data_IF_058166374979
#
_entry.id   IF_058166374979
#
_cell.length_a   1.000
_cell.length_b   1.000
_cell.length_c   1.000
_cell.angle_alpha   90.00
_cell.angle_beta   90.00
_cell.angle_gamma   90.00
#
_symmetry.space_group_name_H-M   'P 1'
#
loop_
_entity.id
_entity.type
_entity.pdbx_description
1 polymer ?
#
# COMPACT_ATOMS: atom_id res chain seq x y z
N UNK A 1 -27.15 0.92 12.53
CA UNK A 1 -26.78 0.25 11.43
C UNK A 1 -25.78 0.31 11.10
N UNK A 2 -24.00 0.01 10.90
CA UNK A 2 -23.00 0.04 10.36
C UNK A 2 -22.33 1.13 11.46
N UNK A 3 -21.11 0.57 12.20
CA UNK A 3 -20.33 1.38 12.99
C UNK A 3 -19.08 0.80 12.12
N UNK A 4 -18.44 2.20 12.08
CA UNK A 4 -17.49 2.10 11.25
C UNK A 4 -15.57 2.38 11.53
N UNK A 5 -14.72 2.02 11.59
CA UNK A 5 -13.18 2.13 12.22
C UNK A 5 -12.11 1.86 11.11
N UNK A 6 -11.03 2.86 11.14
CA UNK A 6 -9.88 2.48 10.19
C UNK A 6 -9.11 1.90 11.56
N UNK A 7 -8.72 0.53 11.04
CA UNK A 7 -7.07 0.28 11.49
C UNK A 7 -6.90 -0.81 10.49
N UNK A 8 -5.97 -0.31 9.76
CA UNK A 8 -4.74 -1.57 9.83
C UNK A 8 -3.90 -1.30 8.40
N UNK A 9 -2.93 -1.24 8.02
CA UNK A 9 -1.82 -1.29 7.31
C UNK A 9 -2.41 -2.65 5.88
N UNK A 10 -2.29 -2.29 5.10
CA UNK A 10 -3.03 -3.47 4.21
C UNK A 10 -1.84 -4.03 4.01
N UNK A 11 -1.61 -5.50 4.77
CA UNK A 11 -0.93 -6.53 5.22
C UNK A 11 -1.64 -7.88 3.90
N UNK A 12 -1.95 -7.17 3.14
CA UNK A 12 -2.38 -8.36 1.68
C UNK A 12 -2.24 -8.37 0.41
N UNK A 13 -0.89 -7.90 -0.52
CA UNK A 13 -1.08 -8.64 -1.60
C UNK A 13 -0.04 -9.93 -1.62
N UNK A 14 -1.22 -11.11 -1.45
CA UNK A 14 -0.67 -12.73 -2.05
C UNK A 14 -0.62 -12.45 -3.50
N UNK A 15 -0.31 -12.68 -4.37
CA UNK A 15 -0.19 -12.65 -5.83
C UNK A 15 -0.58 -13.85 -6.11
N UNK A 16 -2.08 -14.17 -6.43
CA UNK A 16 -2.91 -15.32 -6.97
C UNK A 16 -1.98 -15.26 -8.36
N UNK A 17 -0.89 -16.28 -8.80
CA UNK A 17 -0.33 -16.31 -9.94
C UNK A 17 -1.65 -17.42 -10.91
N UNK A 18 -2.01 -16.64 -11.48
CA UNK A 18 -2.77 -17.71 -12.52
C UNK A 18 -2.33 -18.61 -13.29
N UNK A 19 -2.14 -19.80 -13.52
CA UNK A 19 -1.74 -21.05 -13.98
C UNK A 19 -1.96 -20.94 -15.51
N UNK A 20 -1.27 -21.31 -16.31
CA UNK A 20 -1.01 -21.54 -17.80
C UNK A 20 0.30 -21.50 -17.80
N UNK A 21 0.71 -23.10 -18.61
CA UNK A 21 2.12 -23.37 -18.08
C UNK A 21 2.65 -23.51 -20.02
N UNK A 22 3.67 -22.97 -20.39
CA UNK A 22 4.58 -22.97 -21.10
C UNK A 22 5.91 -22.84 -20.43
N UNK A 23 7.14 -24.13 -20.28
CA UNK A 23 8.59 -23.76 -20.00
C UNK A 23 8.87 -23.83 -18.73
N UNK A 24 8.91 -25.01 -18.28
CA UNK A 24 9.39 -26.08 -17.52
C UNK A 24 10.94 -26.07 -17.72
N UNK A 25 11.87 -25.78 -16.59
CA UNK A 25 13.09 -26.50 -16.49
C UNK A 25 14.03 -26.83 -15.03
N UNK A 26 14.59 -27.16 -14.64
CA UNK A 26 13.98 -27.71 -12.90
C UNK A 26 14.34 -27.82 -11.83
N UNK A 27 14.71 -28.55 -10.80
CA UNK A 27 14.17 -28.53 -9.54
C UNK A 27 15.99 -29.05 -9.12
N UNK A 28 16.11 -28.37 -8.21
CA UNK A 28 17.14 -28.69 -6.74
C UNK A 28 16.33 -28.29 -5.32
N UNK A 29 16.61 -29.02 -4.85
CA UNK A 29 16.22 -29.26 -3.08
C UNK A 29 17.88 -29.24 -2.26
N UNK A 30 17.55 -28.61 -1.42
CA UNK A 30 18.03 -29.08 -0.26
C UNK A 30 18.03 -28.05 0.93
N UNK A 31 17.54 -28.60 1.88
CA UNK A 31 17.81 -28.25 3.28
C UNK A 31 18.19 -26.82 4.11
N UNK A 32 17.20 -26.79 5.19
CA UNK A 32 17.00 -25.99 6.47
C UNK A 32 18.60 -25.83 7.16
N UNK A 33 18.90 -25.01 7.86
CA UNK A 33 18.58 -24.55 8.94
C UNK A 33 19.42 -23.32 9.88
N UNK A 34 18.56 -22.82 11.21
CA UNK A 34 18.96 -21.12 11.27
C UNK A 34 20.53 -21.03 12.20
N UNK A 35 20.76 -20.17 12.79
CA UNK A 35 21.73 -19.69 13.80
C UNK A 35 22.05 -17.81 13.30
N UNK A 36 22.24 -17.37 14.77
CA UNK A 36 22.11 -15.97 15.98
C UNK A 36 23.12 -15.23 15.85
N UNK A 37 22.92 -13.76 15.35
CA UNK A 37 24.07 -12.71 15.99
C UNK A 37 25.02 -13.11 17.08
N UNK A 38 26.36 -12.36 16.95
CA UNK A 38 26.91 -11.04 16.80
C UNK A 38 28.61 -10.47 16.94
N UNK A 39 28.46 -9.52 16.40
CA UNK A 39 29.80 -8.93 17.37
C UNK A 39 31.38 -8.67 17.36
N UNK A 40 32.05 -7.79 15.84
CA UNK A 40 32.77 -6.87 16.99
C UNK A 40 34.28 -7.01 15.77
N UNK A 41 34.53 -6.15 15.14
CA UNK A 41 36.10 -4.99 15.29
C UNK A 41 37.65 -5.93 14.48
N UNK A 42 37.75 -5.28 13.64
CA UNK A 42 39.22 -4.52 13.42
C UNK A 42 40.65 -5.46 14.06
N UNK A 43 41.37 -5.51 12.74
CA UNK A 43 42.73 -5.09 12.72
C UNK A 43 43.58 -5.66 12.03
N UNK A 44 44.37 -4.84 10.83
CA UNK A 44 45.45 -5.17 9.93
C UNK A 44 46.16 -6.18 10.15
N UNK A 45 47.09 -6.71 9.21
CA UNK A 45 48.42 -7.03 9.50
C UNK A 45 48.60 -7.76 8.14
N UNK A 46 49.83 -6.86 7.44
CA UNK A 46 50.76 -7.63 5.92
C UNK A 46 51.66 -9.46 6.64
N UNK A 47 51.21 -10.22 5.63
CA UNK A 47 52.40 -10.75 5.75
C UNK A 47 53.01 -10.85 4.53
N UNK A 48 54.50 -10.29 4.59
CA UNK A 48 55.84 -10.73 3.89
C UNK A 48 56.21 -12.29 4.06
N UNK A 49 56.82 -13.00 2.84
CA UNK A 49 57.91 -13.37 2.98
C UNK A 49 59.29 -13.01 1.65
N UNK A 50 60.65 -12.90 1.95
CA UNK A 50 61.67 -12.56 1.58
C UNK A 50 61.73 -13.74 0.16
N UNK A 51 62.15 -13.77 -0.92
CA UNK A 51 63.23 -12.58 -1.15
C UNK A 51 64.27 -13.45 -2.02
N UNK A 52 64.55 -13.85 -3.66
CA UNK A 52 66.20 -13.95 -4.14
C UNK A 52 65.67 -14.12 -5.78
N UNK A 53 66.40 -13.33 -6.24
CA UNK A 53 66.64 -12.97 -7.85
C UNK A 53 67.28 -14.30 -8.35
N UNK A 54 66.43 -14.94 -9.30
CA UNK A 54 67.28 -15.79 -10.65
C UNK A 54 66.42 -15.36 -12.06
N UNK A 55 67.13 -14.53 -12.65
CA UNK A 55 66.52 -14.03 -13.67
C UNK A 55 66.33 -15.27 -14.83
N UNK A 56 65.05 -15.45 -15.46
CA UNK A 56 64.40 -16.54 -16.38
C UNK A 56 63.69 -15.88 -17.16
N UNK A 57 63.48 -15.20 -17.92
CA UNK A 57 62.38 -14.60 -18.81
C UNK A 57 60.57 -15.36 -18.57
N UNK A 58 60.01 -14.66 -18.31
CA UNK A 58 58.72 -15.05 -18.85
C UNK A 58 58.19 -14.56 -19.74
N UNK A 59 56.91 -14.90 -20.61
CA UNK A 59 56.84 -14.78 -21.68
C UNK A 59 56.20 -13.36 -21.55
N UNK A 60 56.43 -12.24 -22.92
CA UNK A 60 55.69 -11.22 -22.57
C UNK A 60 54.42 -11.30 -23.66
N UNK A 61 53.60 -11.99 -22.80
CA UNK A 61 52.39 -11.79 -23.52
C UNK A 61 51.55 -10.90 -22.65
N UNK A 62 51.99 -9.37 -22.45
CA UNK A 62 51.49 -8.19 -22.01
C UNK A 62 50.57 -8.18 -23.23
N UNK A 63 48.81 -8.68 -23.61
CA UNK A 63 47.91 -8.70 -24.11
C UNK A 63 48.33 -6.71 -23.76
N UNK A 64 48.29 -5.98 -24.41
CA UNK A 64 48.13 -4.09 -25.15
C UNK A 64 46.67 -4.43 -24.81
N UNK A 65 46.11 -4.24 -23.74
CA UNK A 65 44.35 -4.10 -23.43
C UNK A 65 44.28 -2.88 -23.86
N UNK A 66 44.56 -2.31 -25.29
CA UNK A 66 43.76 -1.51 -26.13
C UNK A 66 42.50 -1.48 -25.89
N UNK A 67 41.51 -1.08 -25.34
CA UNK A 67 40.07 -1.41 -25.43
C UNK A 67 39.84 -0.80 -26.54
N UNK A 68 39.07 -1.20 -27.65
CA UNK A 68 38.78 -0.38 -28.58
C UNK A 68 37.94 0.19 -28.96
N UNK A 69 38.40 1.45 -29.88
CA UNK A 69 37.48 2.37 -30.31
C UNK A 69 35.58 2.27 -30.20
N UNK A 70 35.11 3.14 -28.73
CA UNK A 70 33.51 2.90 -28.70
C UNK A 70 32.85 3.45 -30.16
N UNK A 71 32.02 2.67 -30.81
CA UNK A 71 31.80 2.73 -31.94
C UNK A 71 29.99 3.43 -31.43
N UNK A 72 29.72 3.01 -30.85
CA UNK A 72 28.44 3.54 -30.05
C UNK A 72 27.75 2.93 -28.91
N UNK A 73 26.71 3.46 -28.10
CA UNK A 73 26.05 2.57 -26.64
C UNK A 73 24.65 1.60 -27.17
N UNK A 74 24.18 0.68 -27.45
CA UNK A 74 23.17 0.25 -27.62
C UNK A 74 22.60 -1.05 -26.83
N UNK A 75 22.79 -0.59 -25.56
CA UNK A 75 22.10 -0.64 -24.15
C UNK A 75 22.69 -0.27 -23.22
N UNK A 76 21.79 -0.23 -22.01
CA UNK A 76 22.04 0.35 -20.70
C UNK A 76 21.39 -0.67 -19.84
N UNK A 77 21.92 -0.53 -18.49
CA UNK A 77 21.52 -1.21 -16.99
C UNK A 77 21.77 -0.92 -16.16
N UNK A 78 21.18 -0.42 -15.01
CA UNK A 78 21.29 -0.37 -13.60
C UNK A 78 21.88 -2.02 -13.21
N UNK A 79 22.78 -1.38 -12.15
CA UNK A 79 23.96 -2.67 -11.68
C UNK A 79 23.41 -2.89 -10.21
N UNK A 80 22.99 -3.92 -9.95
CA UNK A 80 22.36 -4.38 -8.41
C UNK A 80 23.09 -3.97 -7.53
N UNK A 81 22.06 -3.64 -6.39
CA UNK A 81 23.21 -2.54 -5.36
C UNK A 81 23.34 -1.35 -5.52
N UNK A 82 22.78 -0.64 -6.13
CA UNK A 82 23.22 0.56 -6.19
C UNK A 82 24.41 1.38 -7.10
N UNK A 83 25.04 0.48 -7.41
CA UNK A 83 26.42 0.78 -7.61
C UNK A 83 27.21 1.99 -8.84
N UNK A 84 25.90 1.57 -9.49
CA UNK A 84 25.95 2.78 -10.78
C UNK A 84 25.75 2.11 -12.19
N UNK A 85 26.03 2.66 -13.34
CA UNK A 85 25.28 2.02 -14.54
C UNK A 85 26.40 0.82 -15.34
N UNK A 86 26.19 0.08 -16.69
CA UNK A 86 26.91 -0.24 -17.38
C UNK A 86 25.97 -0.57 -18.33
N UNK A 87 26.90 0.02 -19.76
CA UNK A 87 26.67 -0.30 -21.42
C UNK A 87 26.75 -1.05 -21.67
N UNK A 88 25.98 -1.58 -23.28
CA UNK A 88 26.57 -2.71 -23.74
C UNK A 88 27.09 -1.66 -25.02
N UNK A 89 28.40 -1.98 -25.13
CA UNK A 89 29.31 -1.02 -26.45
C UNK A 89 29.11 -1.85 -27.32
N UNK A 90 28.87 -1.11 -28.82
CA UNK A 90 29.18 -1.86 -30.22
C UNK A 90 30.42 -1.37 -30.24
N UNK A 91 31.70 -1.92 -30.91
CA UNK A 91 32.65 -1.40 -31.11
C UNK A 91 33.22 -1.60 -32.57
N UNK A 92 34.12 -0.86 -32.83
CA UNK A 92 34.65 0.21 -34.68
C UNK A 92 35.39 -0.98 -35.18
N UNK A 93 36.60 -2.30 -34.19
CA UNK A 93 37.36 -2.99 -34.82
C UNK A 93 36.25 -4.38 -35.03
N UNK A 94 34.96 -4.30 -34.66
CA UNK A 94 33.70 -5.71 -34.87
C UNK A 94 33.98 -6.74 -33.96
N UNK A 95 34.60 -6.36 -32.91
CA UNK A 95 34.35 -7.21 -31.50
C UNK A 95 32.85 -7.61 -31.27
N UNK A 96 32.37 -8.41 -30.63
CA UNK A 96 31.08 -8.38 -30.17
C UNK A 96 30.65 -7.53 -29.33
N UNK A 97 29.50 -6.82 -29.20
CA UNK A 97 28.84 -6.12 -28.22
C UNK A 97 29.35 -6.53 -26.61
N UNK A 98 30.05 -6.09 -25.92
CA UNK A 98 30.02 -5.95 -24.39
C UNK A 98 29.74 -5.44 -23.45
N UNK A 99 29.37 -5.89 -22.27
CA UNK A 99 29.00 -4.89 -20.99
C UNK A 99 30.02 -4.12 -20.45
N UNK A 100 30.19 -2.48 -20.45
CA UNK A 100 31.49 -2.40 -19.61
C UNK A 100 30.86 -0.96 -18.71
N UNK A 101 31.16 -0.83 -17.13
CA UNK A 101 30.97 -0.18 -16.66
C UNK A 101 31.16 1.35 -16.80
N UNK A 102 30.17 2.26 -16.58
CA UNK A 102 30.09 3.51 -16.96
C UNK A 102 31.44 4.49 -17.02
N UNK A 103 32.36 3.93 -15.76
CA UNK A 103 33.85 4.77 -15.33
C UNK A 103 34.87 4.07 -16.72
N UNK A 104 34.45 2.93 -16.93
CA UNK A 104 35.46 2.81 -18.52
C UNK A 104 35.08 3.82 -20.15
N UNK A 105 34.13 4.64 -20.01
CA UNK A 105 33.24 4.94 -21.27
C UNK A 105 33.72 6.08 -20.71
N UNK A 106 34.29 6.80 -21.92
CA UNK A 106 34.24 8.07 -22.34
C UNK A 106 33.17 9.06 -21.80
N UNK A 107 33.06 10.10 -20.95
CA UNK A 107 32.24 10.77 -20.43
C UNK A 107 30.79 11.14 -21.68
N UNK A 108 31.93 11.95 -22.75
CA UNK A 108 30.80 12.12 -23.27
C UNK A 108 30.15 11.46 -24.46
N UNK A 109 30.62 10.05 -24.50
CA UNK A 109 29.82 9.45 -25.00
C UNK A 109 29.01 8.79 -23.99
N UNK A 110 28.74 9.00 -22.88
CA UNK A 110 27.86 8.37 -22.19
C UNK A 110 26.94 9.60 -21.80
N UNK A 111 27.36 10.65 -21.63
CA UNK A 111 26.27 12.13 -22.13
C UNK A 111 25.67 12.21 -22.96
N UNK A 112 26.52 11.84 -24.75
CA UNK A 112 25.11 11.52 -26.17
C UNK A 112 24.00 10.76 -25.74
N UNK A 113 24.34 9.72 -24.89
CA UNK A 113 23.48 8.74 -25.21
C UNK A 113 22.67 9.24 -23.65
N UNK A 114 22.28 9.62 -22.67
CA UNK A 114 22.29 9.63 -21.26
C UNK A 114 20.75 10.91 -21.72
N UNK A 115 21.83 11.95 -22.38
CA UNK A 115 21.16 13.37 -22.53
C UNK A 115 19.79 13.49 -22.58
N UNK A 116 19.61 12.53 -23.67
CA UNK A 116 17.78 12.73 -24.09
C UNK A 116 16.80 12.17 -23.14
N UNK A 117 17.15 11.31 -22.61
CA UNK A 117 16.68 10.55 -21.45
C UNK A 117 16.34 11.12 -20.11
N UNK A 118 17.53 12.39 -19.17
CA UNK A 118 17.31 13.14 -18.72
C UNK A 118 16.54 14.22 -19.17
N UNK A 119 16.66 14.62 -20.05
CA UNK A 119 16.05 16.10 -20.36
C UNK A 119 14.54 15.61 -20.72
N UNK A 120 13.99 14.64 -21.20
CA UNK A 120 12.93 14.04 -21.42
C UNK A 120 11.80 14.18 -19.49
N UNK A 121 12.41 13.02 -18.97
CA UNK A 121 12.13 13.00 -17.74
C UNK A 121 11.96 13.93 -16.81
N UNK A 122 13.17 15.28 -16.66
CA UNK A 122 13.41 16.78 -16.37
C UNK A 122 11.78 17.37 -16.81
N UNK A 123 11.24 17.29 -18.12
CA UNK A 123 10.63 17.84 -18.59
C UNK A 123 9.06 16.97 -18.63
N UNK A 124 9.09 15.92 -17.69
CA UNK A 124 8.12 14.93 -18.12
C UNK A 124 7.07 15.21 -19.60
N UNK A 125 8.24 14.57 -20.51
CA UNK A 125 8.24 14.96 -22.52
C UNK A 125 7.46 13.31 -22.26
N UNK A 126 6.37 13.00 -21.95
CA UNK A 126 5.61 11.63 -22.79
C UNK A 126 6.12 11.07 -23.91
N UNK A 127 6.23 11.68 -25.20
CA UNK A 127 6.05 11.60 -26.32
C UNK A 127 7.90 11.01 -26.77
N UNK A 128 8.81 11.93 -25.61
CA UNK A 128 10.22 11.58 -25.83
C UNK A 128 10.87 10.77 -25.20
N UNK A 129 9.90 10.16 -23.48
CA UNK A 129 10.36 9.14 -22.90
C UNK A 129 9.65 7.84 -23.61
N UNK A 130 8.78 7.42 -24.38
CA UNK A 130 8.10 6.59 -25.37
C UNK A 130 9.31 6.08 -26.07
N UNK A 131 9.42 7.11 -27.16
CA UNK A 131 10.39 6.77 -28.38
C UNK A 131 11.41 6.60 -27.87
N UNK A 132 12.31 6.60 -26.34
CA UNK A 132 13.59 6.42 -26.15
C UNK A 132 13.36 5.03 -25.43
N UNK A 133 12.19 4.66 -25.09
CA UNK A 133 11.72 3.00 -24.09
C UNK A 133 11.26 1.84 -25.98
N UNK A 134 11.15 2.59 -26.88
CA UNK A 134 10.69 1.65 -28.22
C UNK A 134 11.61 1.58 -28.52
N UNK A 135 13.06 2.45 -28.39
CA UNK A 135 14.48 1.94 -29.35
C UNK A 135 15.03 0.94 -29.01
N UNK A 136 15.29 0.38 -30.26
CA UNK A 136 16.18 -0.91 -30.42
C UNK A 136 17.53 -0.98 -29.31
N UNK A 137 17.98 0.32 -28.73
CA UNK A 137 18.84 0.33 -28.00
C UNK A 137 18.96 0.01 -26.70
N UNK A 138 18.26 -1.19 -26.67
CA UNK A 138 18.00 -1.74 -24.79
C UNK A 138 18.38 -1.30 -23.37
N UNK A 139 17.22 -0.07 -23.94
CA UNK A 139 17.93 1.18 -22.47
C UNK A 139 16.54 0.06 -21.44
N UNK A 140 17.26 1.10 -20.12
CA UNK A 140 17.22 0.33 -18.61
C UNK A 140 16.32 1.40 -18.30
N UNK A 141 14.52 0.88 -18.35
CA UNK A 141 14.15 2.08 -17.86
C UNK A 141 14.17 2.80 -16.42
N UNK A 142 14.52 1.95 -15.42
CA UNK A 142 15.61 2.44 -14.22
C UNK A 142 16.97 2.61 -14.54
N UNK A 143 17.39 2.99 -15.41
CA UNK A 143 18.49 4.07 -15.08
C UNK A 143 18.62 4.99 -14.38
N UNK A 144 19.58 5.48 -13.78
CA UNK A 144 19.89 6.03 -12.50
C UNK A 144 21.18 7.49 -12.90
N UNK A 145 20.79 8.26 -12.01
CA UNK A 145 21.65 9.36 -12.32
C UNK A 145 22.46 9.34 -11.02
N UNK A 146 23.21 10.53 -11.04
CA UNK A 146 24.45 10.80 -10.04
C UNK A 146 24.07 10.16 -8.88
N UNK A 147 22.76 11.18 -8.26
CA UNK A 147 21.96 10.85 -7.00
C UNK A 147 21.20 9.63 -6.89
N UNK A 148 21.16 8.50 -8.02
CA UNK A 148 20.50 7.30 -8.01
C UNK A 148 18.97 7.10 -7.75
N UNK A 149 18.82 8.87 -8.73
CA UNK A 149 16.98 8.66 -8.96
C UNK A 149 16.93 7.99 -10.35
N UNK A 150 16.02 7.78 -10.73
CA UNK A 150 15.17 7.14 -11.63
C UNK A 150 14.33 8.06 -12.49
N UNK A 151 13.96 7.55 -13.78
CA UNK A 151 12.88 8.88 -14.42
C UNK A 151 11.59 8.97 -13.81
N UNK A 152 10.92 7.93 -13.14
CA UNK A 152 10.27 7.63 -12.28
C UNK A 152 9.89 8.60 -11.19
N UNK A 153 10.87 8.77 -10.08
CA UNK A 153 10.89 10.15 -9.21
C UNK A 153 11.14 11.11 -10.00
N UNK A 154 11.43 11.63 -11.27
CA UNK A 154 11.23 12.77 -11.47
C UNK A 154 9.89 13.16 -11.86
N UNK A 155 9.43 12.67 -12.83
CA UNK A 155 7.84 12.60 -13.35
C UNK A 155 6.94 12.42 -12.39
N UNK A 156 7.14 11.61 -11.15
CA UNK A 156 6.14 11.61 -10.04
C UNK A 156 6.22 13.28 -9.10
N UNK A 157 7.25 13.65 -9.03
CA UNK A 157 7.59 15.04 -8.20
C UNK A 157 6.78 15.76 -9.13
N UNK A 158 6.99 15.87 -10.87
CA UNK A 158 6.67 17.07 -11.59
C UNK A 158 4.93 16.83 -11.56
N UNK A 159 4.12 15.51 -11.31
CA UNK A 159 2.70 15.30 -11.36
C UNK A 159 2.36 15.04 -12.49
N UNK A 160 3.40 14.39 -13.41
CA UNK A 160 2.73 13.57 -14.68
C UNK A 160 2.64 12.05 -14.46
N UNK A 161 1.05 12.09 -14.59
CA UNK A 161 0.20 11.01 -14.63
C UNK A 161 0.25 10.15 -16.02
N UNK A 162 0.62 10.95 -16.92
CA UNK A 162 0.90 9.74 -18.28
C UNK A 162 1.99 9.64 -18.66
N UNK A 163 3.42 9.89 -17.81
CA UNK A 163 4.75 9.38 -17.99
C UNK A 163 4.50 8.05 -16.96
N UNK A 164 4.22 8.60 -15.63
CA UNK A 164 4.43 7.58 -14.25
C UNK A 164 3.96 6.01 -15.22
N UNK A 165 2.43 6.34 -15.46
CA UNK A 165 1.77 5.19 -15.95
C UNK A 165 2.82 4.36 -17.55
N UNK A 166 3.21 5.49 -18.50
CA UNK A 166 4.42 4.71 -19.51
C UNK A 166 4.82 4.02 -18.79
N UNK A 167 5.96 4.58 -17.55
CA UNK A 167 7.09 3.94 -16.94
C UNK A 167 7.10 2.93 -16.36
N UNK A 168 5.51 2.48 -15.72
CA UNK A 168 5.31 1.44 -14.86
C UNK A 168 4.99 0.42 -16.01
N UNK A 169 4.39 0.64 -16.97
CA UNK A 169 3.51 -0.10 -17.79
C UNK A 169 5.11 -1.08 -18.61
N UNK A 170 5.90 0.38 -18.99
CA UNK A 170 7.76 -0.41 -18.98
C UNK A 170 8.11 -1.44 -18.01
N UNK A 171 7.81 -1.41 -17.00
CA UNK A 171 8.20 -2.37 -16.26
C UNK A 171 9.20 -1.57 -14.94
N UNK A 172 8.96 -0.22 -15.06
CA UNK A 172 9.83 0.67 -13.96
C UNK A 172 9.66 -0.10 -12.47
N UNK A 173 10.60 -0.31 -11.35
CA UNK A 173 10.87 0.47 -10.59
C UNK A 173 9.91 0.95 -9.58
N UNK A 174 8.30 0.83 -8.84
CA UNK A 174 7.87 2.01 -8.47
C UNK A 174 8.37 2.14 -6.83
N UNK A 175 9.50 1.50 -6.56
CA UNK A 175 9.44 1.04 -5.03
C UNK A 175 11.23 1.62 -4.89
N UNK A 176 11.56 1.80 -6.37
CA UNK A 176 12.93 2.36 -6.07
C UNK A 176 13.17 3.72 -5.17
N UNK A 177 14.27 3.71 -4.22
CA UNK A 177 15.19 4.54 -3.44
C UNK A 177 16.29 5.19 -3.82
N UNK A 178 16.05 6.63 -3.79
CA UNK A 178 17.42 7.65 -4.29
C UNK A 178 18.22 7.43 -3.17
N UNK A 179 19.57 7.89 -3.83
CA UNK A 179 20.76 7.65 -2.70
C UNK A 179 20.90 9.36 -1.88
N UNK A 180 19.79 10.02 -2.14
CA UNK A 180 19.99 11.65 -1.86
C UNK A 180 18.76 11.50 -0.29
N UNK A 181 18.28 10.45 0.03
CA UNK A 181 17.43 10.28 1.95
C UNK A 181 16.41 8.97 1.57
N UNK A 182 16.90 8.20 0.25
CA UNK A 182 16.17 6.96 0.32
C UNK A 182 14.44 7.16 -0.01
N UNK A 183 14.51 8.08 -0.71
CA UNK A 183 12.94 8.44 -0.96
C UNK A 183 12.56 7.87 -2.55
N UNK A 184 11.68 7.13 -2.51
CA UNK A 184 10.74 6.98 -3.73
C UNK A 184 9.86 7.25 -4.66
N UNK A 185 8.87 6.83 -5.56
CA UNK A 185 7.86 7.58 -6.09
C UNK A 185 6.83 8.15 -5.12
N UNK A 186 6.84 7.41 -4.62
CA UNK A 186 5.52 8.20 -3.34
C UNK A 186 5.76 9.07 -2.69
N UNK A 187 6.95 9.37 -2.06
CA UNK A 187 7.42 10.01 -1.82
C UNK A 187 7.73 11.42 -2.05
N UNK A 188 7.65 11.34 -3.52
CA UNK A 188 8.12 12.26 -4.75
C UNK A 188 6.53 13.03 -4.89
N UNK A 189 5.64 12.28 -5.16
CA UNK A 189 4.05 12.89 -5.03
C UNK A 189 3.85 12.87 -4.06
N UNK A 190 3.93 12.95 -2.54
CA UNK A 190 3.71 13.14 -1.36
C UNK A 190 4.46 14.98 -0.85
N UNK A 191 5.62 14.62 -0.80
CA UNK A 191 6.78 15.80 -1.19
C UNK A 191 6.18 17.26 -2.14
N UNK A 192 6.08 16.92 -3.18
CA UNK A 192 5.50 17.77 -4.42
C UNK A 192 4.28 17.75 -4.19
N UNK A 193 3.65 17.35 -3.87
CA UNK A 193 1.86 17.85 -3.44
C UNK A 193 1.18 17.42 -4.97
N UNK A 194 1.23 16.16 -5.31
CA UNK A 194 0.38 14.81 -6.28
C UNK A 194 -0.31 14.02 -6.05
N UNK A 195 -1.40 14.81 -5.47
CA UNK A 195 -2.66 13.50 -5.21
C UNK A 195 -2.83 12.83 -6.13
N UNK A 196 -3.02 13.58 -7.46
CA UNK A 196 -3.49 11.99 -9.04
C UNK A 196 -2.30 11.09 -8.89
N UNK A 197 -1.00 11.87 -9.10
CA UNK A 197 -0.22 10.95 -9.18
C UNK A 197 0.04 9.66 -7.82
N UNK A 198 -0.52 9.86 -6.39
CA UNK A 198 -0.35 9.25 -5.53
C UNK A 198 -1.15 8.35 -5.55
N UNK A 199 -2.26 8.83 -6.45
CA UNK A 199 -3.31 7.64 -6.47
C UNK A 199 -2.82 6.62 -7.11
N UNK A 200 -2.67 6.94 -8.94
CA UNK A 200 -2.07 6.26 -9.38
C UNK A 200 -0.70 4.71 -9.22
N UNK A 201 -0.05 5.61 -8.48
CA UNK A 201 0.99 4.91 -8.00
C UNK A 201 0.47 3.61 -6.39
N UNK A 202 -0.39 3.85 -6.28
CA UNK A 202 -1.00 3.24 -5.26
C UNK A 202 -1.66 2.09 -6.28
N UNK A 203 -2.47 2.64 -6.83
CA UNK A 203 -3.25 2.09 -8.25
C UNK A 203 -2.29 0.80 -9.00
N UNK A 204 -1.32 0.97 -9.24
CA UNK A 204 -0.33 0.07 -9.87
C UNK A 204 0.59 -0.71 -8.84
N UNK A 205 0.12 -0.40 -7.78
CA UNK A 205 0.82 -1.86 -6.74
C UNK A 205 2.23 -0.99 -5.94
N UNK A 206 1.93 0.09 -6.02
CA UNK A 206 3.57 0.80 -4.91
C UNK A 206 3.16 0.83 -4.02
N UNK A 207 4.28 0.42 -3.05
CA UNK A 207 3.89 0.17 -1.86
C UNK A 207 4.26 1.22 -0.83
N UNK A 208 3.19 1.90 0.06
CA UNK A 208 2.34 2.81 0.61
C UNK A 208 3.40 2.93 1.77
N UNK A 209 4.08 1.30 2.10
CA UNK A 209 4.80 1.30 3.70
C UNK A 209 6.32 1.40 3.58
N UNK A 210 6.97 1.93 2.34
CA UNK A 210 8.06 2.17 2.12
C UNK A 210 8.44 3.35 2.71
N UNK A 211 9.82 3.00 3.56
CA UNK A 211 10.22 3.93 4.57
C UNK A 211 11.75 4.74 3.40
N UNK A 212 11.75 6.18 3.84
CA UNK A 212 12.83 7.04 3.65
C UNK A 212 14.07 6.82 4.67
N UNK A 213 15.14 7.32 4.35
CA UNK A 213 16.38 6.78 5.11
C UNK A 213 16.37 7.68 6.69
N UNK A 214 14.85 8.85 6.97
CA UNK A 214 14.60 8.83 8.17
C UNK A 214 13.48 8.00 8.97
N UNK A 215 13.57 7.29 8.69
CA UNK A 215 12.23 6.18 8.66
C UNK A 215 10.77 6.89 8.76
N UNK A 216 10.68 7.62 7.44
CA UNK A 216 9.51 8.04 7.61
C UNK A 216 8.63 7.40 6.05
N UNK A 217 7.82 6.94 6.30
CA UNK A 217 6.42 6.64 5.31
C UNK A 217 6.23 7.90 4.05
N UNK A 218 5.92 7.45 2.80
CA UNK A 218 5.33 8.74 2.56
C UNK A 218 4.00 9.71 3.22
N UNK A 219 3.14 8.59 4.08
CA UNK A 219 2.23 9.43 4.44
C UNK A 219 2.74 10.45 6.23
N UNK A 220 3.63 9.89 6.88
CA UNK A 220 4.31 10.23 7.58
C UNK A 220 5.18 11.91 6.95
N UNK A 221 5.71 11.38 5.95
CA UNK A 221 6.05 12.98 4.88
C UNK A 221 5.15 13.81 4.57
N UNK A 222 3.67 13.56 4.29
CA UNK A 222 2.55 14.07 3.46
C UNK A 222 2.21 15.31 5.22
N UNK A 223 2.42 14.70 6.40
CA UNK A 223 1.53 14.81 7.19
C UNK A 223 2.21 16.25 8.15
N UNK A 224 4.10 15.60 8.08
CA UNK A 224 4.70 16.64 8.71
C UNK A 224 5.51 17.89 7.63
N UNK A 225 4.69 17.84 6.34
CA UNK A 225 5.01 18.96 5.49
C UNK A 225 3.77 19.51 5.84
N UNK A 226 2.71 18.83 6.37
CA UNK A 226 1.20 19.98 6.44
C UNK A 226 1.33 20.34 7.75
N UNK A 227 1.68 20.13 8.89
CA UNK A 227 2.07 20.77 10.40
C UNK A 227 2.76 21.73 10.10
N UNK A 228 3.77 21.55 9.32
CA UNK A 228 4.55 22.85 9.26
C UNK A 228 4.60 23.81 7.84
N UNK A 229 3.42 23.80 7.19
CA UNK A 229 2.76 24.74 6.35
C UNK A 229 2.40 25.88 6.98
N UNK A 230 2.36 27.10 6.82
CA UNK A 230 2.08 28.08 7.40
C UNK A 230 0.35 28.16 6.97
N UNK A 231 -0.50 28.89 7.53
CA UNK A 231 -1.77 28.85 7.46
C UNK A 231 -2.70 29.85 7.27
N UNK A 232 -1.68 31.18 7.16
CA UNK A 232 -2.23 32.66 7.05
C UNK A 232 -1.91 33.56 5.28
N UNK A 233 -1.70 32.53 4.97
CA UNK A 233 -1.32 32.82 3.21
C UNK A 233 -1.81 32.25 1.81
N UNK A 234 -3.14 32.80 1.49
CA UNK A 234 -3.71 32.06 0.04
C UNK A 234 -3.37 31.00 -1.05
N UNK A 235 -1.73 31.14 -1.53
CA UNK A 235 -0.49 30.43 -1.67
C UNK A 235 -0.98 29.31 -1.03
N UNK A 236 -0.66 29.28 0.29
CA UNK A 236 0.11 28.18 1.20
C UNK A 236 -1.69 27.45 1.38
N UNK A 237 -2.69 27.76 1.19
CA UNK A 237 -3.92 27.18 1.38
C UNK A 237 -4.05 26.45 0.33
N UNK A 238 -4.09 26.33 -0.88
CA UNK A 238 -4.14 25.58 -2.29
C UNK A 238 -2.64 24.35 -1.60
N UNK A 239 -1.85 24.78 -1.09
CA UNK A 239 -0.90 23.41 -1.16
C UNK A 239 -1.10 22.64 0.12
N UNK A 240 -1.85 23.26 1.51
CA UNK A 240 -2.65 22.63 1.93
C UNK A 240 -3.68 21.53 2.03
N UNK A 241 -4.44 22.13 0.78
CA UNK A 241 -5.74 20.80 0.39
C UNK A 241 -5.16 19.73 -0.37
N UNK A 242 -3.82 20.37 -1.21
CA UNK A 242 -3.50 19.59 -1.74
C UNK A 242 -2.51 18.34 -0.98
N UNK A 243 -1.69 18.64 0.56
CA UNK A 243 -1.42 18.26 1.14
C UNK A 243 -2.64 16.97 1.80
N UNK A 244 -3.83 17.73 2.25
CA UNK A 244 -4.66 17.09 2.99
C UNK A 244 -5.07 15.75 1.69
N UNK A 245 -5.50 16.74 0.66
CA UNK A 245 -5.91 15.91 -0.83
C UNK A 245 -4.88 14.17 -0.80
N UNK A 246 -3.37 14.59 -0.63
CA UNK A 246 -2.25 13.25 -0.77
C UNK A 246 -2.55 12.48 0.48
N UNK A 247 -2.58 13.09 1.76
CA UNK A 247 -3.18 11.91 3.01
C UNK A 247 -3.94 11.26 2.82
N UNK A 248 -5.04 12.17 2.59
CA UNK A 248 -6.73 11.12 2.28
C UNK A 248 -6.50 9.66 1.05
N UNK A 249 -5.73 9.84 0.36
CA UNK A 249 -5.20 8.84 -0.83
C UNK A 249 -4.44 8.01 0.12
N UNK A 250 -3.60 8.24 0.73
CA UNK A 250 -2.54 7.69 1.24
C UNK A 250 -3.11 6.54 2.61
N UNK A 251 -3.96 7.63 3.50
CA UNK A 251 -5.16 7.23 4.67
C UNK A 251 -5.85 6.04 3.99
N UNK A 252 -6.31 6.02 2.90
CA UNK A 252 -7.50 5.15 2.36
C UNK A 252 -6.61 3.51 1.45
N UNK A 253 -5.12 3.99 1.69
CA UNK A 253 -4.63 2.39 1.06
C UNK A 253 -3.98 2.23 2.21
N UNK A 254 -3.47 2.78 3.45
CA UNK A 254 -2.47 2.27 4.69
C UNK A 254 -3.87 2.40 5.79
N UNK A 255 -5.09 2.37 5.29
CA UNK A 255 -5.97 1.88 6.54
C UNK A 255 -7.38 1.54 5.57
N UNK A 256 -8.09 0.56 6.14
CA UNK A 256 -9.39 0.11 6.03
C UNK A 256 -10.35 0.03 7.33
N UNK A 257 -11.65 0.26 6.79
CA UNK A 257 -12.85 -0.18 7.74
C UNK A 257 -12.86 -1.34 8.38
N UNK A 258 -13.18 -1.67 9.14
CA UNK A 258 -13.64 -2.83 9.90
C UNK A 258 -14.58 -2.50 11.07
N UNK A 259 -15.41 -3.88 10.90
CA UNK A 259 -16.74 -3.91 11.73
C UNK A 259 -15.78 -4.36 13.36
N UNK A 260 -16.98 -3.43 14.57
CA UNK A 260 -16.45 -3.61 15.44
C UNK A 260 -17.54 -4.48 16.63
N UNK A 261 -17.20 -5.53 16.86
CA UNK A 261 -18.02 -6.57 17.58
C UNK A 261 -18.76 -5.70 19.39
N UNK A 262 -17.82 -5.43 19.74
CA UNK A 262 -17.34 -4.61 21.02
C UNK A 262 -16.12 -3.91 21.56
N UNK A 263 -17.01 -2.64 22.43
CA UNK A 263 -15.61 -2.10 22.77
C UNK A 263 -16.05 -3.01 24.57
N UNK A 264 -14.52 -3.31 25.29
CA UNK A 264 -14.34 -4.67 26.13
C UNK A 264 -13.80 -3.04 27.03
N UNK A 265 -13.17 -2.15 26.96
CA UNK A 265 -12.50 -1.72 27.86
C UNK A 265 -12.38 -0.06 27.65
N UNK A 266 -12.15 1.09 28.69
CA UNK A 266 -11.61 2.02 28.08
C UNK A 266 -10.29 2.47 29.31
N UNK A 267 -9.10 3.53 29.06
CA UNK A 267 -8.19 3.82 29.11
C UNK A 267 -7.55 5.26 29.14
N UNK A 268 -7.16 6.23 29.74
CA UNK A 268 -6.48 7.43 29.34
C UNK A 268 -7.41 8.58 29.60
N UNK A 269 -7.11 9.42 29.30
CA UNK A 269 -8.17 10.62 29.21
C UNK A 269 -7.92 11.24 28.31
N UNK A 270 -8.98 12.65 27.86
CA UNK A 270 -8.69 13.32 26.45
C UNK A 270 -8.23 13.25 25.72
N UNK A 271 -7.14 13.84 24.93
CA UNK A 271 -6.70 13.54 23.87
C UNK A 271 -6.09 11.80 23.82
N UNK A 272 -5.72 11.56 24.47
CA UNK A 272 -5.34 9.96 25.00
C UNK A 272 -6.19 9.11 25.48
N UNK A 273 -7.30 9.33 25.37
CA UNK A 273 -8.48 8.52 25.40
C UNK A 273 -8.42 7.37 24.51
N UNK A 274 -8.54 5.90 25.15
CA UNK A 274 -8.61 4.79 24.12
C UNK A 274 -9.39 3.74 24.17
N UNK A 275 -10.06 3.23 23.26
CA UNK A 275 -10.76 2.14 23.86
C UNK A 275 -10.11 0.92 23.52
N UNK A 276 -10.58 -0.48 24.08
CA UNK A 276 -10.06 -1.76 23.74
C UNK A 276 -10.86 -2.66 22.68
N UNK A 277 -10.77 -2.67 21.32
CA UNK A 277 -11.73 -2.81 20.78
C UNK A 277 -11.70 -4.77 20.61
N UNK A 278 -12.95 -5.60 20.02
CA UNK A 278 -13.16 -6.81 20.12
C UNK A 278 -13.59 -6.72 18.75
N UNK A 279 -13.11 -6.73 17.31
CA UNK A 279 -13.20 -7.11 16.26
C UNK A 279 -14.33 -8.52 16.05
N UNK A 280 -15.46 -8.24 14.71
CA UNK A 280 -16.08 -9.31 14.72
C UNK A 280 -15.36 -10.68 13.55
N UNK A 281 -14.46 -9.88 12.69
CA UNK A 281 -13.58 -10.79 12.16
C UNK A 281 -12.61 -11.57 13.02
N UNK A 282 -13.36 -11.94 14.09
CA UNK A 282 -11.83 -12.62 15.15
C UNK A 282 -10.53 -12.24 15.27
N UNK A 283 -10.55 -11.09 14.57
CA UNK A 283 -8.89 -10.49 15.06
C UNK A 283 -8.56 -10.14 15.83
N UNK A 284 -6.91 -9.97 16.55
CA UNK A 284 -6.67 -9.78 17.95
C UNK A 284 -7.79 -8.63 18.53
N UNK A 285 -7.52 -8.41 19.67
CA UNK A 285 -8.36 -6.96 20.29
C UNK A 285 -7.00 -6.29 20.16
N UNK A 286 -7.81 -4.85 19.90
CA UNK A 286 -6.15 -3.85 19.64
C UNK A 286 -6.82 -2.68 20.39
N UNK A 287 -6.76 -1.82 20.83
CA UNK A 287 -6.18 -0.39 21.63
C UNK A 287 -6.03 0.65 20.43
N UNK A 288 -7.76 1.15 20.33
CA UNK A 288 -8.15 2.20 19.63
C UNK A 288 -8.58 3.54 20.04
N UNK A 289 -7.66 4.61 19.30
CA UNK A 289 -7.88 6.07 20.29
C UNK A 289 -9.55 6.11 19.70
N UNK A 290 -9.87 7.01 20.88
CA UNK A 290 -11.33 7.24 20.94
C UNK A 290 -11.93 8.12 19.24
N UNK A 291 -10.90 8.94 18.58
CA UNK A 291 -11.23 10.03 17.83
C UNK A 291 -11.28 8.62 16.60
N UNK A 292 -10.51 7.73 16.67
CA UNK A 292 -10.91 6.37 15.58
C UNK A 292 -11.90 5.29 16.17
N UNK A 293 -12.82 5.55 16.90
CA UNK A 293 -14.05 5.28 17.47
C UNK A 293 -15.44 5.89 17.15
N UNK A 294 -16.66 5.19 17.30
CA UNK A 294 -17.72 6.00 16.80
C UNK A 294 -18.09 6.41 17.74
N UNK A 295 -19.28 7.75 17.54
CA UNK A 295 -19.37 8.22 18.43
C UNK A 295 -20.87 7.64 19.02
N UNK A 296 -21.80 6.59 18.41
CA UNK A 296 -22.50 5.36 18.78
C UNK A 296 -21.93 4.58 19.31
N UNK A 297 -21.15 3.40 18.89
CA UNK A 297 -20.30 2.94 19.62
C UNK A 297 -19.98 3.40 21.21
N UNK A 298 -19.20 4.68 21.15
CA UNK A 298 -18.79 4.82 22.41
C UNK A 298 -19.57 5.55 23.23
N UNK A 299 -20.63 5.85 22.85
CA UNK A 299 -21.94 6.42 23.69
C UNK A 299 -22.64 4.96 24.04
N UNK A 300 -22.82 3.90 23.62
CA UNK A 300 -23.53 2.55 23.80
C UNK A 300 -22.58 1.91 25.32
N UNK A 301 -20.87 2.09 24.72
CA UNK A 301 -20.29 1.62 25.68
C UNK A 301 -20.40 2.40 27.55
N UNK A 302 -20.31 3.66 27.02
CA UNK A 302 -20.74 5.14 27.81
C UNK A 302 -21.84 4.75 28.94
N UNK A 303 -22.62 4.00 28.03
CA UNK A 303 -24.15 4.21 28.72
C UNK A 303 -24.11 2.62 29.55
N UNK A 304 -23.11 1.79 29.37
CA UNK A 304 -22.86 0.62 29.66
C UNK A 304 -24.26 -0.61 29.15
N UNK A 305 -24.68 -0.23 27.86
CA UNK A 305 -25.08 -1.16 27.03
C UNK A 305 -24.36 -2.46 26.60
N UNK A 306 -24.55 -3.26 27.40
CA UNK A 306 -24.24 -4.55 26.38
C UNK A 306 -24.80 -5.23 25.56
N UNK A 307 -23.71 -5.37 24.59
CA UNK A 307 -23.73 -5.62 23.29
C UNK A 307 -24.14 -7.41 23.57
N UNK A 308 -25.36 -7.84 23.64
CA UNK A 308 -25.82 -9.70 23.69
C UNK A 308 -26.59 -9.78 22.29
N UNK A 309 -26.89 -11.14 22.13
CA UNK A 309 -27.06 -11.84 20.57
C UNK A 309 -28.57 -12.12 20.99
N UNK A 310 -29.24 -11.06 20.28
CA UNK A 310 -30.77 -11.49 20.43
C UNK A 310 -31.26 -12.92 19.86
N UNK A 311 -31.82 -14.00 20.57
CA UNK A 311 -32.11 -14.61 19.69
C UNK A 311 -33.66 -14.83 19.17
N UNK A 312 -34.45 -14.30 19.47
CA UNK A 312 -35.88 -14.06 19.49
C UNK A 312 -36.74 -13.08 20.07
N UNK A 313 -37.76 -12.25 19.01
CA UNK A 313 -38.67 -11.21 19.77
C UNK A 313 -39.55 -12.15 20.25
N UNK A 314 -40.18 -12.39 21.31
CA UNK A 314 -41.14 -13.29 22.28
C UNK A 314 -42.79 -12.49 22.04
N UNK A 315 -42.96 -11.22 22.55
CA UNK A 315 -43.79 -10.32 22.72
C UNK A 315 -43.23 -8.77 22.23
N UNK A 316 -44.92 -8.50 21.96
CA UNK A 316 -44.49 -6.64 21.79
C UNK A 316 -45.63 -6.31 22.95
N UNK A 317 -45.15 -4.81 23.53
CA UNK A 317 -45.86 -3.93 24.43
C UNK A 317 -45.54 -2.73 24.08
N UNK A 318 -46.97 -2.10 24.46
CA UNK A 318 -46.36 0.10 24.61
C UNK A 318 -46.08 0.16 25.73
N UNK A 319 -45.17 0.87 25.66
CA UNK A 319 -44.03 1.54 26.75
C UNK A 319 -44.62 2.58 27.22
N UNK A 320 -44.07 3.13 28.76
CA UNK A 320 -44.50 4.20 29.39
C UNK A 320 -44.54 5.43 28.36
N UNK A 321 -43.98 5.48 27.37
CA UNK A 321 -43.82 6.79 26.59
C UNK A 321 -45.02 6.98 24.97
N UNK A 322 -45.10 5.92 25.32
CA UNK A 322 -46.32 5.18 24.17
C UNK A 322 -45.46 4.14 22.68
N UNK A 323 -44.26 4.38 22.78
CA UNK A 323 -43.51 3.76 21.88
C UNK A 323 -43.41 2.09 21.80
N UNK A 324 -43.24 1.20 20.86
CA UNK A 324 -43.47 -0.01 20.84
C UNK A 324 -42.20 -0.36 21.94
N UNK A 325 -42.38 -1.59 22.71
CA UNK A 325 -41.43 -2.14 23.17
C UNK A 325 -41.64 -4.08 22.95
N UNK A 326 -40.63 -4.41 22.68
CA UNK A 326 -40.18 -6.05 22.36
C UNK A 326 -39.81 -6.72 23.51
N UNK A 327 -40.11 -8.12 24.01
CA UNK A 327 -39.86 -8.74 24.90
C UNK A 327 -38.76 -9.56 24.33
N UNK A 328 -37.31 -9.54 24.20
CA UNK A 328 -36.03 -10.33 23.60
C UNK A 328 -35.45 -11.13 24.57
N UNK A 329 -35.41 -12.50 23.92
CA UNK A 329 -35.12 -13.59 24.53
C UNK A 329 -33.26 -13.64 23.76
N UNK A 330 -32.35 -13.71 24.66
CA UNK A 330 -31.24 -13.30 24.17
C UNK A 330 -30.62 -14.76 24.46
N UNK A 331 -29.43 -15.06 24.04
CA UNK A 331 -28.51 -16.15 23.66
C UNK A 331 -27.78 -16.42 25.09
N UNK A 332 -27.70 -15.35 25.73
CA UNK A 332 -26.48 -15.18 26.96
C UNK A 332 -27.37 -15.20 28.13
N UNK A 333 -28.77 -14.56 28.20
CA UNK A 333 -29.35 -14.87 29.13
C UNK A 333 -30.33 -15.53 29.56
N UNK A 334 -30.77 -16.07 30.96
CA UNK A 334 -31.45 -17.24 30.81
C UNK A 334 -33.36 -16.25 30.95
N UNK A 335 -33.32 -15.04 31.35
CA UNK A 335 -34.45 -14.34 30.95
C UNK A 335 -34.43 -13.31 30.50
N UNK A 336 -35.70 -12.91 29.66
CA UNK A 336 -36.08 -12.28 28.51
C UNK A 336 -35.74 -10.92 28.74
N UNK A 337 -36.19 -9.80 28.22
CA UNK A 337 -36.27 -8.53 28.95
C UNK A 337 -36.99 -7.39 27.93
N UNK A 338 -37.63 -6.57 28.74
CA UNK A 338 -38.37 -5.63 27.70
C UNK A 338 -37.46 -4.34 27.20
N UNK A 339 -37.27 -4.90 26.18
CA UNK A 339 -36.36 -3.49 24.67
C UNK A 339 -37.32 -2.65 24.11
N UNK A 340 -36.81 -1.42 24.31
CA UNK A 340 -37.39 -0.62 23.13
C UNK A 340 -36.66 -0.63 21.97
N UNK A 341 -37.93 -0.85 20.68
CA UNK A 341 -37.48 -0.58 19.36
C UNK A 341 -36.48 -1.04 18.88
N UNK A 342 -36.06 0.87 18.77
CA UNK A 342 -34.56 1.27 18.34
C UNK A 342 -33.50 0.26 18.83
N UNK A 343 -33.74 -1.00 20.14
CA UNK A 343 -32.59 -1.81 20.49
C UNK A 343 -32.32 -3.54 20.29
N UNK A 344 -33.78 -3.43 19.17
CA UNK A 344 -33.88 -4.95 18.78
C UNK A 344 -33.47 -5.01 17.01
N UNK A 345 -33.03 -6.18 16.99
CA UNK A 345 -32.76 -6.27 15.46
C UNK A 345 -34.35 -6.18 14.55
N UNK A 346 -34.30 -4.96 13.60
CA UNK A 346 -35.29 -5.29 12.83
C UNK A 346 -35.78 -6.30 11.87
N UNK A 347 -34.48 -7.36 11.60
CA UNK A 347 -35.03 -9.04 11.25
C UNK A 347 -36.11 -9.15 12.17
N UNK A 348 -35.78 -9.56 13.23
CA UNK A 348 -36.38 -10.39 14.28
C UNK A 348 -37.90 -9.59 14.51
N UNK A 349 -37.85 -8.33 14.85
CA UNK A 349 -38.96 -7.77 14.38
C UNK A 349 -40.39 -8.23 13.25
N UNK A 350 -39.28 -7.88 12.51
CA UNK A 350 -40.20 -8.43 11.12
C UNK A 350 -41.00 -10.20 11.25
N UNK A 351 -39.73 -10.67 11.56
CA UNK A 351 -40.19 -12.37 11.73
C UNK A 351 -41.51 -12.37 13.04
N UNK A 352 -41.17 -11.41 14.15
CA UNK A 352 -42.37 -11.88 14.87
C UNK A 352 -43.71 -11.11 14.35
N UNK A 353 -43.97 -10.04 13.49
CA UNK A 353 -44.61 -9.67 13.14
C UNK A 353 -45.40 -10.79 11.83
N UNK A 354 -44.65 -11.14 11.08
CA UNK A 354 -45.02 -12.42 10.01
C UNK A 354 -45.41 -13.50 10.80
N UNK A 355 -45.13 -13.50 12.15
CA UNK A 355 -45.33 -15.14 12.70
C UNK A 355 -46.83 -14.97 13.82
N UNK A 356 -47.02 -13.22 13.87
CA UNK A 356 -48.46 -13.19 14.43
C UNK A 356 -49.37 -13.19 13.91
N UNK A 357 -49.21 -12.61 12.73
CA UNK A 357 -50.05 -12.28 11.26
C UNK A 357 -50.73 -14.00 10.84
N UNK A 358 -49.71 -14.71 11.06
CA UNK A 358 -50.25 -16.03 10.33
C UNK A 358 -51.12 -16.18 11.82
N UNK A 359 -50.70 -16.04 12.70
CA UNK A 359 -51.82 -16.80 14.02
C UNK A 359 -52.95 -16.41 14.26
N UNK A 360 -53.41 -15.21 13.14
CA UNK A 360 -55.43 -15.28 13.31
C UNK A 360 -55.95 -16.14 12.81
N UNK A 361 -56.91 -16.86 13.54
CA UNK A 361 -57.77 -17.91 12.60
C UNK A 361 -58.90 -17.18 11.74
N UNK A 362 -59.08 -17.49 10.76
CA UNK A 362 -60.23 -16.77 9.79
C UNK A 362 -61.48 -17.52 10.58
N UNK A 363 -62.19 -16.88 11.11
CA UNK A 363 -63.27 -16.77 12.15
C UNK A 363 -64.45 -16.85 10.91
N UNK A 364 -64.35 -17.78 9.97
CA UNK A 364 -65.89 -18.22 9.22
C UNK A 364 -66.81 -18.77 10.03
N UNK A 365 -67.59 -18.42 10.96
CA UNK A 365 -68.67 -18.35 11.71
C UNK A 365 -69.78 -19.01 9.97
N UNK A 366 -70.65 -19.86 10.45
CA UNK A 366 -71.55 -21.07 9.34
C UNK A 366 -72.47 -19.31 9.16
N UNK A 367 -72.37 -19.72 7.84
CA UNK A 367 -73.91 -18.63 7.35
C UNK A 367 -74.96 -19.57 6.98
N UNK A 368 -76.00 -19.36 8.20
CA UNK A 368 -77.16 -19.95 7.62
C UNK A 368 -77.93 -19.39 6.57
N UNK A 369 -78.14 -20.16 5.33
CA UNK A 369 -78.66 -19.73 4.32
C UNK A 369 -80.21 -19.77 4.91
N UNK A 370 -80.95 -19.13 5.33
CA UNK A 370 -82.71 -19.54 4.89
C UNK A 370 -82.80 -19.18 3.63
N UNK A 371 -83.63 -20.31 2.99
CA UNK A 371 -84.20 -20.08 1.54
C UNK A 371 -85.52 -19.70 2.03
N UNK A 372 -86.33 -18.27 1.11
CA UNK A 372 -87.60 -18.57 0.78
C UNK A 372 -87.96 -20.28 0.30
N UNK A 373 -89.03 -20.29 0.57
CA UNK A 373 -90.54 -20.91 -0.19
C UNK A 373 -91.82 -20.94 0.07
N UNK A 374 -92.01 -19.73 -0.67
CA UNK A 374 -93.50 -19.78 -1.42
C UNK A 374 -94.68 -19.92 -0.39
N UNK A 375 -95.75 -19.35 -0.25
CA UNK A 375 -97.21 -19.48 -0.87
C UNK A 375 -98.22 -18.13 -0.90
#
# INVERSE_FOLDING_TARGET
>A
MEAVFVTKPASHFKTIFSTNPKHQFPSYQHSLLPIRRKSSRFIAVSAALQNRQQQQQAPKDAEDESYGEVKGIIGSRALDGATGMEYLIEWKDGHAPSWVPADFIAKDVVAEYETPWWTAAKKADESALKQLIEADDGRDVDAVDSDRRTALLFVAGLGSEPCVRMLAEAGANLDHRDNSGGLAALHMAAGYVRPGVAKLLLDLGADPEVVDDRGRTPLDLAKEILKVTPKGNPMQFGRRIGLEGVIRVLEGAVFEYAEVQEIIERRGKGENLEYLVRWKDGSANEWIKAKFVAEDLIRDYEAGLEYAVAEAVLARRLGDEGKPEFLVKWVDLEEPTWEPEENVDPELVKLFDQTSNQAQPTNNGPVVVVSNQDS
#
